data_IF_657070443607
#
_entry.id   IF_657070443607
#
_cell.length_a   1.000
_cell.length_b   1.000
_cell.length_c   1.000
_cell.angle_alpha   90.00
_cell.angle_beta   90.00
_cell.angle_gamma   90.00
#
_symmetry.space_group_name_H-M   'P 1'
#
loop_
_entity.id
_entity.type
_entity.pdbx_description
1 polymer ?
#
# COMPACT_ATOMS: atom_id res chain seq x y z
N UNK A 1 -5.31 30.15 8.53
CA UNK A 1 -5.18 28.88 9.26
C UNK A 1 -4.78 27.77 8.06
N UNK A 2 -4.39 27.50 7.41
CA UNK A 2 -4.62 26.28 6.32
C UNK A 2 -4.41 24.74 7.13
N UNK A 3 -5.44 24.73 7.59
CA UNK A 3 -5.80 23.08 8.17
C UNK A 3 -4.97 21.86 7.50
N UNK A 4 -4.02 21.47 7.94
CA UNK A 4 -3.69 20.43 6.35
C UNK A 4 -4.59 19.01 7.55
N UNK A 5 -5.82 18.76 6.11
CA UNK A 5 -7.14 17.98 6.60
C UNK A 5 -5.99 16.46 6.93
N UNK A 6 -4.68 16.29 6.32
CA UNK A 6 -4.54 15.18 6.64
C UNK A 6 -2.61 14.94 7.43
N UNK A 7 -2.15 14.55 7.72
CA UNK A 7 -1.17 14.88 8.91
C UNK A 7 -0.10 13.87 7.67
N UNK A 8 1.04 14.86 8.01
CA UNK A 8 2.37 14.52 6.57
C UNK A 8 2.79 13.17 7.00
N UNK A 9 2.51 12.55 8.39
CA UNK A 9 3.34 11.27 8.53
C UNK A 9 2.18 10.20 8.31
N UNK A 10 1.23 10.53 8.21
CA UNK A 10 0.13 9.23 7.26
C UNK A 10 0.30 9.23 5.89
N UNK A 11 0.85 10.48 5.31
CA UNK A 11 0.58 10.36 3.97
C UNK A 11 2.31 9.81 3.31
N UNK A 12 3.38 10.06 4.50
CA UNK A 12 4.39 9.37 3.93
C UNK A 12 4.43 7.59 4.33
N UNK A 13 3.47 7.58 5.77
CA UNK A 13 3.59 6.25 5.45
C UNK A 13 2.75 5.33 4.78
N UNK A 14 2.00 6.11 4.21
CA UNK A 14 1.06 5.61 3.04
C UNK A 14 1.73 5.24 1.88
N UNK A 15 2.35 6.18 1.33
CA UNK A 15 3.56 6.25 -0.02
C UNK A 15 4.56 4.92 0.45
N UNK A 16 5.23 4.95 1.73
CA UNK A 16 6.39 3.91 1.86
C UNK A 16 5.82 2.48 2.23
N UNK A 17 4.05 2.30 2.07
CA UNK A 17 3.48 1.18 2.41
C UNK A 17 3.50 0.91 0.58
N UNK A 18 2.92 1.78 0.04
CA UNK A 18 3.03 1.79 -1.64
C UNK A 18 4.17 0.91 -2.59
N UNK A 19 5.09 1.35 -2.15
CA UNK A 19 6.33 0.99 -2.31
C UNK A 19 6.80 -0.08 -1.78
N UNK A 20 6.66 -0.09 -0.75
CA UNK A 20 7.39 -1.50 0.06
C UNK A 20 6.94 -2.51 0.06
N UNK A 21 5.29 -2.62 -0.25
CA UNK A 21 4.47 -4.08 -0.05
C UNK A 21 4.67 -4.70 -1.14
N UNK A 22 4.75 -4.25 -2.14
CA UNK A 22 4.87 -4.89 -3.56
C UNK A 22 6.50 -5.84 -3.20
N UNK A 23 7.30 -4.83 -2.86
CA UNK A 23 8.65 -6.17 -2.35
C UNK A 23 8.34 -7.06 -0.99
N UNK A 24 7.76 -6.86 -0.49
CA UNK A 24 7.44 -7.79 0.39
C UNK A 24 6.18 -8.63 0.09
N UNK A 25 5.39 -8.41 -0.78
CA UNK A 25 4.70 -9.82 -1.49
C UNK A 25 5.46 -10.46 -2.55
N UNK A 26 6.52 -9.82 -2.95
CA UNK A 26 7.19 -10.46 -4.47
C UNK A 26 7.79 -11.59 -3.49
N UNK A 27 8.76 -10.94 -1.72
CA UNK A 27 9.90 -12.22 -1.34
C UNK A 27 8.61 -12.81 -0.98
N UNK A 28 7.38 -12.79 -0.67
CA UNK A 28 6.84 -13.72 0.39
C UNK A 28 6.52 -15.68 -1.06
N UNK A 29 5.96 -14.54 -2.22
CA UNK A 29 5.96 -15.78 -2.92
C UNK A 29 7.09 -16.41 -3.76
N UNK A 30 8.63 -15.65 -3.69
CA UNK A 30 9.37 -16.16 -4.26
C UNK A 30 9.64 -17.25 -2.84
N UNK A 31 9.84 -17.10 -1.62
CA UNK A 31 9.98 -18.33 -0.79
C UNK A 31 8.87 -19.05 -0.62
N UNK A 32 7.98 -18.50 -0.59
CA UNK A 32 6.47 -19.95 -0.91
C UNK A 32 6.56 -20.66 -1.95
N UNK A 33 7.71 -20.63 -3.12
CA UNK A 33 7.60 -21.02 -4.46
C UNK A 33 8.79 -21.99 -4.15
N UNK A 34 10.35 -21.32 -3.22
CA UNK A 34 11.37 -22.20 -2.85
C UNK A 34 10.89 -23.08 -2.32
N UNK A 35 10.04 -23.20 -0.79
CA UNK A 35 9.39 -24.15 0.18
C UNK A 35 8.68 -25.48 -0.92
N UNK A 36 7.33 -24.88 -1.67
CA UNK A 36 7.26 -25.87 -2.55
C UNK A 36 8.06 -26.79 -3.33
N UNK A 37 9.67 -25.99 -3.58
CA UNK A 37 10.40 -26.81 -4.28
C UNK A 37 11.08 -27.72 -3.53
N UNK A 38 11.29 -27.69 -1.70
CA UNK A 38 11.65 -28.27 -0.63
C UNK A 38 10.64 -29.46 -0.20
N UNK A 39 9.61 -29.57 -1.18
CA UNK A 39 8.26 -30.33 -0.47
C UNK A 39 8.10 -29.95 0.79
N UNK A 40 8.16 -28.75 1.32
CA UNK A 40 7.40 -27.88 2.24
C UNK A 40 6.07 -27.18 1.89
N UNK A 41 5.25 -28.47 1.81
CA UNK A 41 3.91 -27.76 0.98
C UNK A 41 3.05 -27.09 2.67
N UNK A 42 3.15 -27.46 3.56
CA UNK A 42 2.67 -26.73 4.50
C UNK A 42 3.43 -24.73 4.55
N UNK A 43 5.07 -25.15 5.05
CA UNK A 43 4.99 -23.66 4.61
C UNK A 43 4.82 -22.89 3.28
N UNK A 44 5.16 -23.41 2.23
CA UNK A 44 4.40 -22.21 1.25
C UNK A 44 3.33 -22.34 0.70
N UNK A 45 2.33 -22.88 1.73
CA UNK A 45 0.88 -22.27 1.77
C UNK A 45 0.52 -21.26 2.71
N UNK A 46 1.32 -21.33 3.78
CA UNK A 46 0.97 -20.07 4.72
C UNK A 46 1.92 -18.84 4.37
N UNK A 47 2.64 -19.33 3.38
CA UNK A 47 3.24 -18.08 2.78
C UNK A 47 2.90 -17.56 1.68
N UNK A 48 1.97 -17.92 0.19
CA UNK A 48 1.05 -17.31 -0.41
C UNK A 48 -0.63 -16.78 0.43
N UNK A 49 -0.45 -17.41 1.26
CA UNK A 49 -1.85 -16.94 2.29
C UNK A 49 -1.65 -15.58 2.80
N UNK A 50 0.07 -15.35 3.56
CA UNK A 50 0.57 -14.24 3.98
C UNK A 50 0.73 -13.19 2.75
N UNK A 51 1.29 -13.39 1.43
CA UNK A 51 1.55 -12.32 0.74
C UNK A 51 -0.20 -12.25 0.18
N UNK A 52 -1.19 -12.90 0.14
CA UNK A 52 -2.59 -12.12 0.01
C UNK A 52 -2.83 -11.66 0.89
N UNK A 53 -3.09 -11.86 2.15
CA UNK A 53 -3.52 -10.63 3.24
C UNK A 53 -2.31 -9.17 3.02
N UNK A 54 -1.12 -9.49 2.30
CA UNK A 54 -0.13 -8.00 2.68
C UNK A 54 -0.83 -7.49 0.97
N UNK A 55 -1.20 -8.21 -0.08
CA UNK A 55 -1.84 -7.95 -1.68
C UNK A 55 -2.94 -7.14 -1.16
N UNK A 56 -4.00 -7.22 -0.15
CA UNK A 56 -4.95 -6.88 -0.25
C UNK A 56 -4.99 -5.04 0.71
N UNK A 57 -3.61 -5.60 1.82
CA UNK A 57 -3.50 -4.24 2.55
C UNK A 57 -3.05 -3.17 1.72
N UNK A 58 -2.02 -3.70 0.73
CA UNK A 58 -1.35 -3.09 -0.25
C UNK A 58 -2.22 -2.45 -1.05
N UNK A 59 -3.58 -2.94 -1.74
CA UNK A 59 -4.88 -2.66 -2.66
C UNK A 59 -5.44 -1.33 -1.47
N UNK A 60 -6.05 -1.94 -0.70
CA UNK A 60 -6.50 -0.78 0.48
C UNK A 60 -5.65 0.71 0.37
N UNK A 61 -4.57 0.12 1.01
CA UNK A 61 -3.01 1.31 0.85
C UNK A 61 -3.27 2.13 -0.35
N UNK A 62 -3.27 2.04 -1.78
CA UNK A 62 -3.45 2.60 -2.55
C UNK A 62 -5.04 3.09 -3.07
N UNK A 63 -6.00 2.42 -2.69
CA UNK A 63 -7.20 3.55 -2.71
C UNK A 63 -7.16 4.54 -1.82
N UNK A 64 -6.80 4.55 -0.74
CA UNK A 64 -6.56 5.22 0.55
C UNK A 64 -5.63 6.71 -0.28
N UNK A 65 -4.68 6.25 -0.89
CA UNK A 65 -3.76 7.34 -1.45
C UNK A 65 -4.69 7.76 -2.84
N UNK A 66 -5.58 7.42 -3.24
CA UNK A 66 -6.03 7.62 -4.79
C UNK A 66 -7.15 8.50 -3.98
N UNK A 67 -8.04 8.44 -2.93
CA UNK A 67 -8.81 9.05 -2.44
C UNK A 67 -8.47 10.61 -1.59
N UNK A 68 -7.18 10.36 -1.16
CA UNK A 68 -6.70 11.42 -0.59
C UNK A 68 -5.89 12.48 -1.64
N UNK A 69 -5.38 11.71 -2.86
CA UNK A 69 -5.14 12.74 -4.09
C UNK A 69 -6.32 13.41 -4.83
N UNK A 70 -7.17 12.85 -4.80
CA UNK A 70 -8.47 13.19 -5.29
C UNK A 70 -9.11 14.74 -4.41
N UNK A 71 -9.28 14.17 -2.90
CA UNK A 71 -9.40 15.65 -1.80
C UNK A 71 -8.66 16.29 -2.15
N UNK A 72 -7.35 16.75 -2.23
CA UNK A 72 -6.47 17.30 -2.42
C UNK A 72 -6.71 18.34 -3.99
N UNK A 73 -6.86 17.53 -4.72
CA UNK A 73 -7.20 18.00 -6.46
C UNK A 73 -8.56 18.74 -6.07
N UNK A 74 -9.55 18.81 -5.30
CA UNK A 74 -11.00 19.45 -5.71
C UNK A 74 -10.64 20.72 -4.72
N UNK A 75 -10.02 20.17 -3.33
CA UNK A 75 -9.60 21.33 -2.45
C UNK A 75 -8.66 22.35 -3.52
N UNK A 76 -7.67 22.37 -4.06
CA UNK A 76 -6.90 22.88 -4.74
C UNK A 76 -7.46 24.15 -5.95
N UNK A 77 -8.81 23.43 -6.22
CA UNK A 77 -9.27 23.74 -7.09
C UNK A 77 -10.43 25.08 -6.56
N UNK A 78 -10.87 25.02 -5.22
CA UNK A 78 -11.62 25.95 -4.54
C UNK A 78 -11.11 27.31 -3.95
N UNK A 79 -9.96 27.01 -4.80
CA UNK A 79 -9.23 28.23 -3.56
C UNK A 79 -9.35 29.65 -4.76
N UNK A 80 -10.09 31.10 -4.09
CA UNK A 80 -10.51 31.51 -5.21
C UNK A 80 -9.02 32.81 -5.52
N UNK A 81 -8.20 32.69 -4.56
CA UNK A 81 -7.21 33.37 -4.54
C UNK A 81 -5.79 33.04 -5.58
N UNK A 82 -5.88 31.98 -6.68
CA UNK A 82 -5.10 31.65 -7.80
C UNK A 82 -6.22 32.58 -9.05
N UNK A 83 -6.35 34.15 -8.69
CA UNK A 83 -6.16 34.65 -10.08
C UNK A 83 -5.13 36.02 -10.64
#
# INVERSE_FOLDING_TARGET
>A
MSQRLVPRSILMAMIAGALGLPIAIAVLWGVSALLSAMDDLGGATVLRYLALAAGLLWAIDLIGLVLLQAVHALADRDDPTKL
#
